data_IF_708936175190
#
_entry.id   IF_708936175190
#
_cell.length_a   1.000
_cell.length_b   1.000
_cell.length_c   1.000
_cell.angle_alpha   90.00
_cell.angle_beta   90.00
_cell.angle_gamma   90.00
#
_symmetry.space_group_name_H-M   'P 1'
#
loop_
_entity.id
_entity.type
_entity.pdbx_description
1 polymer ?
#
# COMPACT_ATOMS: atom_id res chain seq x y z
N UNK A 1 42.07 22.32 50.01
CA UNK A 1 41.50 22.04 48.62
C UNK A 1 40.25 21.05 48.20
N UNK A 2 39.50 21.82 47.98
CA UNK A 2 38.04 20.75 47.14
C UNK A 2 37.15 21.58 46.16
N UNK A 3 37.57 20.95 45.01
CA UNK A 3 37.23 21.27 43.68
C UNK A 3 35.98 20.84 43.40
N UNK A 4 34.66 21.75 43.32
CA UNK A 4 33.41 21.40 42.90
C UNK A 4 33.37 21.37 41.80
N UNK A 5 33.10 20.27 41.04
CA UNK A 5 33.32 20.15 39.73
C UNK A 5 31.86 20.55 39.15
N UNK A 6 31.40 21.31 38.97
CA UNK A 6 30.02 21.36 37.93
C UNK A 6 29.84 20.88 36.99
N UNK A 7 29.12 20.27 36.89
CA UNK A 7 28.36 19.26 35.64
C UNK A 7 27.45 19.84 34.68
N UNK A 8 28.50 20.46 33.53
CA UNK A 8 27.57 21.38 32.28
C UNK A 8 26.72 20.10 31.87
N UNK A 9 25.07 21.10 32.00
CA UNK A 9 24.20 19.75 30.90
C UNK A 9 24.34 19.80 29.68
N UNK A 10 24.73 18.89 28.91
CA UNK A 10 24.97 19.50 27.74
C UNK A 10 23.52 19.75 27.08
N UNK A 11 23.29 20.93 26.12
CA UNK A 11 21.77 20.85 25.66
C UNK A 11 21.33 19.53 25.00
N UNK A 12 20.27 19.27 24.97
CA UNK A 12 19.76 17.87 24.52
C UNK A 12 18.91 18.67 22.82
N UNK A 13 19.39 17.98 21.85
CA UNK A 13 19.26 18.74 21.09
C UNK A 13 17.42 18.68 20.96
N UNK A 14 16.84 19.72 20.54
CA UNK A 14 15.51 19.55 20.04
C UNK A 14 14.84 18.08 19.26
N UNK A 15 13.55 17.77 20.02
CA UNK A 15 13.34 16.28 19.96
C UNK A 15 12.42 16.98 18.53
N UNK A 16 12.63 16.69 17.15
CA UNK A 16 11.95 16.55 15.74
C UNK A 16 10.62 15.88 16.46
N UNK A 17 9.59 16.03 16.78
CA UNK A 17 8.36 14.47 17.25
C UNK A 17 8.22 14.42 15.56
N UNK A 18 8.96 13.43 14.93
CA UNK A 18 8.18 12.85 14.03
C UNK A 18 6.64 11.90 14.02
N UNK A 19 5.92 12.01 13.29
CA UNK A 19 4.94 11.21 13.85
C UNK A 19 4.70 10.09 12.62
N UNK A 20 4.37 9.00 12.95
CA UNK A 20 3.99 7.72 12.40
C UNK A 20 2.94 7.20 12.71
N UNK A 21 2.24 6.79 11.28
CA UNK A 21 0.83 5.71 11.63
C UNK A 21 1.00 5.08 10.74
N UNK A 22 0.68 3.58 11.42
CA UNK A 22 0.49 2.47 10.32
C UNK A 22 -0.74 1.79 10.56
N UNK A 23 -1.51 1.43 9.57
CA UNK A 23 -2.71 0.09 9.55
C UNK A 23 -2.24 -0.37 8.35
N UNK A 24 -2.49 -2.02 9.07
CA UNK A 24 -2.99 -3.09 8.49
C UNK A 24 -4.05 -3.79 8.59
N UNK A 25 -4.48 -4.23 7.07
CA UNK A 25 -5.83 -5.15 7.24
C UNK A 25 -5.89 -6.11 6.29
N UNK A 26 -6.53 -7.40 6.48
CA UNK A 26 -5.81 -8.48 5.30
C UNK A 26 -7.45 -9.41 5.61
N UNK A 27 -7.87 -10.13 4.41
CA UNK A 27 -9.18 -10.83 4.28
C UNK A 27 -8.31 -12.45 3.85
N UNK A 28 -8.26 -12.99 5.28
CA UNK A 28 -7.73 -14.55 5.02
C UNK A 28 -8.49 -15.76 3.82
N UNK A 29 -8.05 -16.50 3.04
CA UNK A 29 -8.83 -17.72 2.44
C UNK A 29 -7.74 -18.55 2.40
N UNK A 30 -8.31 -19.70 2.89
CA UNK A 30 -7.21 -20.84 3.31
C UNK A 30 -6.25 -20.61 4.25
N UNK A 31 -5.43 -21.16 3.90
CA UNK A 31 -3.86 -21.45 4.72
C UNK A 31 -3.45 -20.51 4.06
N UNK A 32 -2.42 -20.07 2.93
CA UNK A 32 -1.26 -20.19 2.59
C UNK A 32 -0.91 -18.48 2.15
N UNK A 33 -2.18 -18.00 1.77
CA UNK A 33 -2.10 -16.46 1.03
C UNK A 33 -3.66 -15.80 1.66
N UNK A 34 -3.72 -14.18 2.39
CA UNK A 34 -4.71 -13.69 2.15
C UNK A 34 -5.27 -13.23 0.36
N UNK A 35 -6.69 -13.10 0.50
CA UNK A 35 -7.38 -12.89 -0.49
C UNK A 35 -6.94 -11.46 -1.20
N UNK A 36 -7.11 -10.48 -0.05
CA UNK A 36 -6.52 -9.20 0.25
C UNK A 36 -5.76 -8.73 1.13
N UNK A 37 -5.09 -7.76 1.35
CA UNK A 37 -4.40 -7.20 2.16
C UNK A 37 -4.30 -5.24 1.32
N UNK A 38 -4.48 -5.09 2.59
CA UNK A 38 -4.03 -2.98 2.18
C UNK A 38 -3.21 -3.44 3.31
N UNK A 39 -2.22 -2.29 3.53
CA UNK A 39 -1.36 -1.56 4.62
C UNK A 39 -1.24 0.01 3.78
N UNK A 40 -1.05 0.83 5.24
CA UNK A 40 -1.15 2.27 5.03
C UNK A 40 0.09 2.45 6.38
N UNK A 41 0.63 3.29 5.38
CA UNK A 41 1.83 4.30 6.51
C UNK A 41 1.96 5.53 6.23
N UNK A 42 2.06 6.28 7.06
CA UNK A 42 1.85 7.39 7.48
C UNK A 42 2.92 8.36 8.19
N UNK A 43 4.21 9.03 7.59
CA UNK A 43 4.76 10.16 8.08
C UNK A 43 4.69 10.82 8.17
N UNK A 44 5.11 11.79 9.38
CA UNK A 44 4.83 13.18 8.92
C UNK A 44 6.41 13.87 9.91
N UNK A 45 7.23 14.92 9.27
CA UNK A 45 8.25 15.08 8.95
C UNK A 45 8.00 16.68 9.50
N UNK A 46 8.44 17.47 10.53
CA UNK A 46 8.69 18.84 10.35
C UNK A 46 10.04 19.30 10.17
N UNK A 47 9.84 20.24 9.21
CA UNK A 47 10.73 21.05 8.40
C UNK A 47 10.86 22.34 9.00
N UNK A 48 12.12 23.03 9.04
CA UNK A 48 12.55 24.07 9.18
C UNK A 48 11.44 25.50 9.11
N UNK A 49 10.76 25.53 7.84
CA UNK A 49 9.76 26.60 7.19
C UNK A 49 8.71 26.10 7.04
N UNK A 50 8.48 24.31 7.75
CA UNK A 50 7.07 23.76 6.99
C UNK A 50 6.93 22.04 7.43
N UNK A 51 6.22 21.70 7.02
CA UNK A 51 6.26 20.35 7.52
C UNK A 51 6.01 19.32 6.14
N UNK A 52 6.88 18.14 5.76
CA UNK A 52 6.67 16.99 5.10
C UNK A 52 5.88 16.08 5.65
N UNK A 53 4.69 15.64 4.70
CA UNK A 53 3.81 14.05 4.84
C UNK A 53 4.58 13.16 3.75
N UNK A 54 4.31 12.29 4.13
CA UNK A 54 4.70 10.92 3.11
C UNK A 54 3.35 9.95 3.68
N UNK A 55 2.76 9.64 2.40
CA UNK A 55 2.23 8.21 2.84
C UNK A 55 2.25 7.38 1.56
N UNK A 56 1.97 6.06 2.44
CA UNK A 56 2.41 5.13 1.78
C UNK A 56 1.31 3.85 1.53
N UNK A 57 0.70 3.58 0.48
CA UNK A 57 -0.46 2.32 0.82
C UNK A 57 0.23 1.63 -0.57
N UNK A 58 -0.35 0.29 0.57
CA UNK A 58 0.05 -1.33 -0.47
C UNK A 58 -0.85 -1.55 -0.29
N UNK A 59 -1.42 -2.28 -1.64
CA UNK A 59 -3.09 -2.78 -1.62
C UNK A 59 -2.64 -3.98 -2.62
N UNK A 60 -2.85 -5.47 -1.65
CA UNK A 60 -2.34 -7.15 -2.76
C UNK A 60 -3.69 -7.44 -2.77
N UNK A 61 -3.94 -7.54 -4.23
CA UNK A 61 -5.07 -8.70 -4.41
C UNK A 61 -5.10 -9.97 -4.99
N UNK A 62 -4.83 -11.26 -4.23
CA UNK A 62 -4.57 -12.58 -4.41
C UNK A 62 -5.89 -13.72 -5.09
N UNK A 63 -6.74 -13.15 -6.37
CA UNK A 63 -7.82 -13.94 -6.53
C UNK A 63 -7.41 -15.06 -7.37
N UNK A 64 -6.27 -15.30 -8.20
CA UNK A 64 -5.85 -16.25 -8.65
C UNK A 64 -4.81 -16.93 -7.71
N UNK A 65 -4.16 -16.82 -7.16
CA UNK A 65 -3.31 -17.60 -5.80
C UNK A 65 -4.20 -17.98 -4.65
N UNK A 66 -4.78 -17.34 -4.38
CA UNK A 66 -5.86 -17.84 -3.39
C UNK A 66 -7.17 -18.34 -3.46
N UNK A 67 -7.92 -17.65 -4.26
CA UNK A 67 -9.19 -17.63 -4.19
C UNK A 67 -9.38 -19.45 -5.24
N UNK A 68 -8.44 -19.66 -6.42
CA UNK A 68 -8.98 -20.82 -7.26
C UNK A 68 -8.61 -21.89 -6.34
N UNK A 69 -7.31 -22.09 -5.83
CA UNK A 69 -7.31 -23.68 -4.86
C UNK A 69 -7.87 -23.78 -4.05
N UNK A 70 -9.04 -22.72 -3.28
CA UNK A 70 -9.47 -22.61 -2.19
C UNK A 70 -10.89 -23.36 -2.88
N UNK A 71 -11.15 -22.84 -4.46
CA UNK A 71 -12.58 -23.27 -4.70
C UNK A 71 -12.46 -24.70 -5.06
N UNK A 72 -11.53 -25.22 -5.25
CA UNK A 72 -11.04 -26.12 -5.77
C UNK A 72 -10.86 -27.60 -4.78
N UNK A 73 -10.00 -27.02 -3.55
CA UNK A 73 -10.22 -28.24 -2.55
C UNK A 73 -11.50 -28.46 -1.91
N UNK A 74 -12.75 -27.57 -1.65
CA UNK A 74 -13.98 -27.74 -1.63
C UNK A 74 -14.69 -28.78 -2.35
N UNK A 75 -14.05 -29.18 -3.73
CA UNK A 75 -14.68 -30.08 -4.32
C UNK A 75 -14.20 -31.79 -4.10
N UNK A 76 -13.02 -31.18 -3.23
CA UNK A 76 -12.40 -32.91 -2.85
C UNK A 76 -12.54 -33.48 -1.22
N UNK A 77 -13.30 -32.80 -0.95
CA UNK A 77 -14.02 -33.71 0.61
C UNK A 77 -15.42 -33.53 0.47
N UNK A 78 -15.54 -34.74 0.11
CA UNK A 78 -16.81 -36.21 0.28
C UNK A 78 -16.60 -35.90 1.91
N UNK A 79 -17.06 -36.09 2.99
CA UNK A 79 -16.52 -36.26 4.32
C UNK A 79 -16.77 -37.63 4.85
N UNK A 80 -15.26 -38.16 4.63
CA UNK A 80 -14.78 -39.13 5.30
C UNK A 80 -14.21 -38.83 6.11
N UNK A 81 -14.51 -38.98 7.88
CA UNK A 81 -14.61 -38.88 9.03
C UNK A 81 -13.55 -39.79 9.17
N UNK A 82 -12.06 -39.61 9.15
CA UNK A 82 -11.49 -40.31 9.81
C UNK A 82 -10.74 -39.82 10.96
N UNK A 83 -11.04 -40.12 12.04
CA UNK A 83 -10.04 -39.26 13.01
C UNK A 83 -8.98 -40.21 13.17
N UNK A 84 -7.83 -39.66 13.64
CA UNK A 84 -6.41 -39.74 13.84
C UNK A 84 -6.65 -38.74 15.25
N UNK A 85 -6.32 -39.80 16.18
CA UNK A 85 -5.79 -39.45 17.44
C UNK A 85 -4.80 -38.36 17.40
N UNK A 86 -4.72 -36.90 17.85
CA UNK A 86 -4.00 -36.25 18.69
C UNK A 86 -3.74 -35.51 19.81
N UNK A 87 -2.40 -35.94 20.12
CA UNK A 87 -1.92 -35.69 21.65
C UNK A 87 -2.53 -34.12 21.54
N UNK A 88 -2.03 -33.78 22.96
CA UNK A 88 -2.46 -32.35 23.67
C UNK A 88 -1.52 -31.22 23.13
N UNK A 89 -2.01 -30.82 21.98
CA UNK A 89 -1.42 -29.23 21.66
C UNK A 89 -2.51 -28.48 22.12
N UNK A 90 -2.02 -27.39 22.88
CA UNK A 90 -2.58 -26.13 23.71
C UNK A 90 -3.46 -25.22 22.16
N UNK A 91 -4.66 -24.93 22.10
CA UNK A 91 -5.12 -24.46 20.65
C UNK A 91 -4.64 -22.63 20.96
N UNK A 92 -4.29 -22.02 20.15
CA UNK A 92 -3.36 -20.51 20.20
C UNK A 92 -4.91 -19.82 19.38
N UNK A 93 -5.47 -18.86 20.40
CA UNK A 93 -6.32 -18.36 20.33
C UNK A 93 -6.78 -17.53 18.83
N UNK A 94 -5.70 -17.29 18.24
CA UNK A 94 -5.52 -16.38 16.81
C UNK A 94 -5.82 -17.61 15.98
N UNK A 95 -5.82 -18.71 15.65
CA UNK A 95 -6.34 -19.61 14.41
C UNK A 95 -7.65 -19.30 14.36
N UNK A 96 -7.94 -19.39 15.25
CA UNK A 96 -9.79 -20.35 15.47
C UNK A 96 -10.63 -18.55 14.77
N UNK A 97 -9.57 -17.69 14.71
CA UNK A 97 -10.96 -16.25 14.07
C UNK A 97 -10.61 -16.09 12.72
N UNK A 98 -9.56 -16.73 12.35
CA UNK A 98 -8.79 -16.38 10.84
C UNK A 98 -8.96 -17.38 10.19
N UNK A 99 -9.59 -18.67 10.92
CA UNK A 99 -10.29 -19.87 10.46
C UNK A 99 -11.69 -19.67 10.31
N UNK A 100 -12.45 -18.74 11.21
CA UNK A 100 -13.78 -18.68 10.67
C UNK A 100 -14.74 -17.62 10.04
N UNK A 101 -13.22 -16.30 9.57
CA UNK A 101 -13.28 -15.33 8.76
C UNK A 101 -13.21 -15.83 7.02
N UNK A 102 -12.00 -16.94 7.12
CA UNK A 102 -11.55 -17.31 5.60
C UNK A 102 -12.87 -18.68 5.44
N UNK A 103 -13.52 -19.52 6.17
CA UNK A 103 -14.39 -20.21 6.40
C UNK A 103 -15.48 -19.54 5.54
N UNK A 104 -16.06 -18.11 6.27
CA UNK A 104 -16.90 -18.07 5.97
C UNK A 104 -17.20 -17.37 4.49
N UNK A 105 -15.93 -16.71 4.43
CA UNK A 105 -15.82 -15.93 3.16
C UNK A 105 -15.90 -17.44 1.61
N UNK A 106 -14.97 -18.66 2.27
CA UNK A 106 -15.14 -19.42 1.32
C UNK A 106 -16.77 -19.88 0.77
N UNK A 107 -17.33 -19.92 1.78
CA UNK A 107 -18.78 -20.34 1.40
C UNK A 107 -19.84 -19.26 0.87
N UNK A 108 -19.51 -18.01 1.10
CA UNK A 108 -20.07 -17.09 0.28
C UNK A 108 -19.59 -17.00 -1.35
N UNK A 109 -18.30 -16.77 -1.46
CA UNK A 109 -17.86 -17.00 -2.85
C UNK A 109 -18.23 -18.11 -3.62
N UNK A 110 -18.11 -19.34 -2.63
CA UNK A 110 -18.60 -20.34 -3.80
C UNK A 110 -20.51 -20.32 -4.13
N UNK A 111 -21.12 -20.16 -3.02
CA UNK A 111 -22.67 -19.59 -3.70
C UNK A 111 -22.74 -18.10 -4.65
N UNK A 112 -21.54 -17.53 -4.51
CA UNK A 112 -21.81 -16.60 -5.56
C UNK A 112 -21.25 -17.10 -7.09
N UNK A 113 -20.26 -17.41 -7.09
CA UNK A 113 -20.02 -18.52 -8.29
C UNK A 113 -20.60 -19.64 -8.95
N UNK A 114 -21.73 -19.71 -8.14
CA UNK A 114 -23.03 -21.13 -8.42
C UNK A 114 -24.07 -20.01 -9.23
N UNK A 115 -24.09 -18.88 -9.80
CA UNK A 115 -24.45 -18.00 -10.29
C UNK A 115 -23.78 -18.13 -11.71
N UNK A 116 -24.54 -18.46 -12.92
CA UNK A 116 -23.91 -18.88 -13.90
C UNK A 116 -23.09 -17.12 -14.63
N UNK A 117 -23.77 -16.54 -14.46
CA UNK A 117 -23.77 -14.95 -14.72
C UNK A 117 -22.38 -14.18 -13.76
N UNK A 118 -22.62 -14.19 -12.64
CA UNK A 118 -21.08 -13.93 -11.97
C UNK A 118 -19.92 -14.58 -11.75
N UNK A 119 -20.07 -16.25 -12.31
CA UNK A 119 -19.27 -17.12 -12.86
C UNK A 119 -18.20 -16.93 -13.87
N UNK A 120 -19.41 -16.29 -15.15
CA UNK A 120 -18.59 -15.37 -16.02
C UNK A 120 -17.54 -14.14 -16.24
N UNK A 121 -18.66 -13.08 -15.18
CA UNK A 121 -17.00 -12.30 -14.90
C UNK A 121 -16.75 -12.55 -13.68
N UNK A 122 -16.87 -13.40 -13.20
CA UNK A 122 -15.42 -13.62 -12.09
C UNK A 122 -13.89 -14.35 -12.87
N UNK A 123 -14.27 -15.33 -13.43
CA UNK A 123 -13.44 -16.47 -14.10
C UNK A 123 -12.50 -15.63 -14.77
N UNK A 124 -12.17 -14.53 -15.48
CA UNK A 124 -11.31 -13.55 -15.89
C UNK A 124 -10.17 -12.89 -14.83
N UNK A 125 -11.55 -12.89 -13.75
CA UNK A 125 -10.38 -11.82 -12.60
C UNK A 125 -9.36 -13.07 -11.58
N UNK A 126 -10.41 -14.09 -11.46
CA UNK A 126 -9.78 -15.46 -11.31
C UNK A 126 -8.64 -16.10 -11.30
N UNK A 127 -7.86 -15.57 -12.42
CA UNK A 127 -6.45 -15.65 -13.22
C UNK A 127 -5.61 -14.99 -12.76
N UNK A 128 -6.10 -13.44 -12.28
CA UNK A 128 -5.30 -12.47 -11.74
C UNK A 128 -5.07 -11.83 -10.10
N UNK A 129 -3.79 -11.92 -10.06
CA UNK A 129 -3.03 -11.11 -9.12
C UNK A 129 -2.70 -9.82 -9.09
N UNK A 130 -3.38 -8.94 -8.11
CA UNK A 130 -3.29 -7.55 -8.42
C UNK A 130 -2.18 -6.78 -7.29
N UNK A 131 -1.58 -5.88 -7.84
CA UNK A 131 -0.98 -5.17 -6.69
C UNK A 131 -0.49 -4.01 -6.82
N UNK A 132 -0.57 -3.52 -5.84
CA UNK A 132 -0.86 -1.43 -6.49
C UNK A 132 -0.04 -0.92 -4.80
N UNK A 133 1.11 0.00 -5.42
CA UNK A 133 1.69 0.50 -4.11
C UNK A 133 1.63 2.06 -5.08
N UNK A 134 0.96 3.06 -3.54
CA UNK A 134 0.88 4.33 -3.93
C UNK A 134 1.22 5.14 -2.76
N UNK A 135 2.36 6.20 -3.65
CA UNK A 135 3.00 7.01 -2.56
C UNK A 135 2.74 8.29 -2.87
N UNK A 136 2.27 8.53 -1.99
CA UNK A 136 2.03 9.98 -2.16
C UNK A 136 3.15 11.00 -0.80
N UNK A 137 3.38 12.16 -1.78
CA UNK A 137 4.34 13.03 -0.97
C UNK A 137 3.43 14.32 -0.77
N UNK A 138 3.51 15.16 0.44
CA UNK A 138 3.05 16.86 0.29
C UNK A 138 4.22 17.17 1.18
N UNK A 139 4.71 18.44 0.90
CA UNK A 139 5.39 19.32 1.63
C UNK A 139 5.12 21.04 1.49
N UNK A 140 5.09 21.57 2.70
CA UNK A 140 4.33 22.81 2.94
C UNK A 140 5.95 23.64 2.87
N UNK A 141 6.81 22.98 3.31
CA UNK A 141 8.15 23.66 3.09
C UNK A 141 8.66 24.29 1.89
N UNK A 142 9.53 24.92 1.99
CA UNK A 142 10.24 25.37 0.88
C UNK A 142 10.96 24.43 -0.18
N UNK A 143 10.75 23.99 -1.31
CA UNK A 143 11.26 22.82 -2.55
C UNK A 143 12.17 23.91 -3.56
N UNK A 144 13.82 23.60 -3.22
CA UNK A 144 14.31 23.90 -4.72
C UNK A 144 13.78 23.88 -6.00
N UNK A 145 13.07 22.67 -5.85
CA UNK A 145 12.89 22.02 -7.81
C UNK A 145 11.04 21.92 -7.58
N UNK A 146 10.32 22.44 -6.80
CA UNK A 146 9.31 22.21 -6.64
C UNK A 146 8.80 20.66 -6.33
N UNK A 147 7.53 20.51 -6.57
CA UNK A 147 6.96 19.13 -6.38
C UNK A 147 8.17 17.86 -7.07
N UNK A 148 8.86 17.99 -8.34
CA UNK A 148 9.60 17.85 -8.51
C UNK A 148 10.43 16.50 -7.36
N UNK A 149 11.17 17.41 -6.78
CA UNK A 149 12.08 17.33 -5.33
C UNK A 149 11.14 16.29 -4.56
N UNK A 150 9.82 15.89 -4.68
CA UNK A 150 8.86 14.98 -3.47
C UNK A 150 8.92 13.76 -4.08
N UNK A 151 9.59 13.30 -5.84
CA UNK A 151 9.32 12.52 -6.66
C UNK A 151 9.98 11.16 -5.84
N UNK A 152 9.14 10.07 -5.24
CA UNK A 152 9.49 9.24 -4.50
C UNK A 152 10.52 8.35 -5.79
N UNK A 153 11.31 7.60 -5.31
CA UNK A 153 12.32 6.62 -5.80
C UNK A 153 12.86 7.06 -7.25
N UNK A 154 12.89 8.24 -7.17
CA UNK A 154 13.56 9.15 -8.58
C UNK A 154 14.83 8.35 -8.97
N UNK A 155 15.86 7.80 -8.26
CA UNK A 155 16.53 7.30 -8.93
C UNK A 155 16.57 5.54 -9.18
N UNK A 156 15.64 5.08 -8.87
CA UNK A 156 14.56 3.69 -9.52
C UNK A 156 14.23 3.92 -10.78
N UNK A 157 13.42 5.09 -10.88
CA UNK A 157 13.11 5.37 -12.29
C UNK A 157 13.90 6.10 -13.18
N UNK A 158 14.71 6.49 -12.55
CA UNK A 158 16.06 6.90 -13.46
C UNK A 158 16.70 5.71 -14.48
N UNK A 159 16.92 4.39 -13.75
CA UNK A 159 17.57 3.84 -13.83
C UNK A 159 16.26 3.00 -14.63
N UNK A 160 14.97 2.93 -14.20
CA UNK A 160 14.42 2.26 -15.15
C UNK A 160 14.23 2.82 -16.91
N UNK A 161 14.83 4.33 -16.94
CA UNK A 161 14.64 5.17 -18.17
C UNK A 161 13.78 6.35 -18.02
N UNK A 162 12.93 6.12 -17.23
CA UNK A 162 11.83 7.07 -16.44
C UNK A 162 12.34 8.29 -16.10
N UNK A 163 12.29 9.02 -16.63
CA UNK A 163 12.37 10.67 -16.32
C UNK A 163 11.32 11.47 -16.28
N UNK A 164 10.37 11.83 -15.35
CA UNK A 164 9.30 12.24 -15.32
C UNK A 164 9.62 13.90 -15.44
N UNK A 165 9.36 14.53 -16.24
CA UNK A 165 9.23 16.12 -16.35
C UNK A 165 9.03 17.03 -15.38
N UNK A 166 9.12 17.99 -15.07
CA UNK A 166 9.00 18.81 -13.43
C UNK A 166 7.67 19.80 -13.66
N UNK A 167 6.73 19.74 -13.24
CA UNK A 167 5.42 20.18 -13.29
C UNK A 167 5.77 22.09 -13.37
N UNK A 168 4.89 22.06 -14.91
CA UNK A 168 5.18 23.60 -15.53
C UNK A 168 3.91 24.46 -15.03
N UNK A 169 3.23 24.91 -16.18
CA UNK A 169 2.18 25.58 -15.67
C UNK A 169 0.83 25.03 -15.19
N UNK A 170 0.73 23.78 -15.75
CA UNK A 170 -0.13 22.68 -15.46
C UNK A 170 0.24 21.54 -14.68
N UNK A 171 -0.57 20.97 -13.60
CA UNK A 171 -0.48 19.72 -12.93
C UNK A 171 0.36 18.40 -13.83
N UNK A 172 1.23 17.82 -13.97
CA UNK A 172 1.38 16.75 -14.49
C UNK A 172 1.07 15.25 -14.36
N UNK A 173 1.13 14.63 -15.33
CA UNK A 173 0.71 13.37 -15.06
C UNK A 173 0.86 12.51 -16.32
N UNK A 174 1.78 11.65 -16.25
CA UNK A 174 2.61 11.04 -17.07
C UNK A 174 2.54 9.46 -16.24
N UNK A 175 2.15 8.66 -17.56
CA UNK A 175 2.21 7.32 -17.37
C UNK A 175 3.01 6.26 -17.97
N UNK A 176 3.52 4.94 -17.82
CA UNK A 176 4.70 4.53 -18.43
C UNK A 176 3.74 2.80 -17.81
N UNK A 177 3.62 2.04 -19.22
CA UNK A 177 3.13 0.57 -18.90
C UNK A 177 4.34 -0.37 -19.37
N UNK A 178 4.38 -1.56 -19.47
CA UNK A 178 5.05 -2.28 -19.88
C UNK A 178 4.92 -4.18 -19.06
N UNK A 179 5.13 -4.82 -20.53
CA UNK A 179 4.91 -6.26 -20.28
C UNK A 179 6.13 -6.77 -19.16
N UNK A 180 5.85 -7.49 -18.05
CA UNK A 180 6.76 -8.36 -16.95
C UNK A 180 6.52 -9.87 -17.83
N UNK A 181 7.19 -10.59 -17.36
CA UNK A 181 6.80 -12.16 -17.55
C UNK A 181 6.15 -13.27 -17.15
N UNK A 182 5.38 -12.20 -16.29
CA UNK A 182 3.95 -13.25 -15.72
C UNK A 182 3.29 -11.83 -16.08
N UNK A 183 2.81 -11.11 -16.77
CA UNK A 183 1.71 -9.86 -17.07
C UNK A 183 2.33 -8.30 -17.25
N UNK A 184 1.82 -7.93 -16.73
CA UNK A 184 1.87 -6.32 -17.18
C UNK A 184 2.14 -5.34 -15.58
N UNK A 185 3.23 -4.42 -15.54
CA UNK A 185 3.45 -3.02 -14.92
C UNK A 185 2.92 -1.96 -15.46
N UNK A 186 1.99 -0.81 -14.79
CA UNK A 186 2.21 0.16 -15.12
C UNK A 186 2.54 1.51 -13.81
N UNK A 187 3.00 2.38 -14.19
CA UNK A 187 3.77 3.13 -13.44
C UNK A 187 2.86 5.04 -13.95
N UNK A 188 2.58 5.27 -12.63
CA UNK A 188 1.79 6.54 -13.11
C UNK A 188 2.06 7.44 -11.95
N UNK A 189 2.98 8.82 -12.45
CA UNK A 189 3.49 9.85 -11.69
C UNK A 189 2.21 11.15 -11.82
N UNK A 190 1.97 11.93 -10.53
CA UNK A 190 1.24 12.78 -10.40
C UNK A 190 2.16 14.02 -9.49
N UNK A 191 2.43 14.98 -10.35
CA UNK A 191 2.86 16.38 -10.05
C UNK A 191 1.87 17.67 -9.75
N UNK A 192 1.72 17.95 -8.67
CA UNK A 192 0.95 19.36 -8.31
C UNK A 192 1.84 20.52 -7.82
N UNK A 193 2.14 21.55 -7.97
CA UNK A 193 2.35 22.62 -6.96
C UNK A 193 1.57 23.72 -6.56
N UNK A 194 1.90 24.10 -5.51
CA UNK A 194 1.20 25.30 -4.95
C UNK A 194 -0.20 26.28 -5.99
N UNK A 195 0.48 26.61 -7.33
CA UNK A 195 -0.51 27.39 -8.36
C UNK A 195 -1.29 26.59 -9.11
N UNK A 196 -1.50 25.05 -8.70
CA UNK A 196 -2.28 23.93 -9.59
C UNK A 196 -3.29 23.81 -8.57
N UNK A 197 -3.25 24.11 -7.27
CA UNK A 197 -4.28 24.00 -6.19
C UNK A 197 -5.85 24.59 -6.62
N UNK A 198 -6.70 24.45 -6.45
CA UNK A 198 -7.76 24.90 -6.00
C UNK A 198 -7.95 26.65 -5.66
N UNK A 199 -8.73 27.81 -5.61
CA UNK A 199 -8.47 28.48 -4.76
C UNK A 199 -9.32 28.70 -3.39
N UNK A 200 -9.68 27.60 -3.16
CA UNK A 200 -10.26 27.75 -1.22
C UNK A 200 -9.06 26.88 -0.60
N UNK A 201 -8.02 26.09 -1.37
CA UNK A 201 -7.15 25.63 -0.86
C UNK A 201 -5.62 26.53 -0.69
N UNK A 202 -5.82 27.37 -1.89
CA UNK A 202 -4.67 28.50 -1.82
C UNK A 202 -5.12 29.26 -0.44
N UNK A 203 -6.79 29.87 -0.42
CA UNK A 203 -7.00 30.18 1.26
C UNK A 203 -6.25 29.74 2.11
N UNK A 204 -6.69 28.30 2.95
CA UNK A 204 -6.54 27.51 3.68
C UNK A 204 -4.99 27.68 3.83
N UNK A 205 -4.09 27.78 2.44
CA UNK A 205 -2.59 27.73 2.89
C UNK A 205 -2.31 28.96 2.98
N UNK A 206 -2.81 30.16 3.01
CA UNK A 206 -2.36 31.49 3.42
C UNK A 206 -1.18 31.91 2.19
N UNK A 207 0.01 32.31 2.75
CA UNK A 207 1.09 32.20 1.97
C UNK A 207 2.33 31.37 1.85
N UNK A 208 1.78 30.17 2.80
CA UNK A 208 2.65 28.70 3.07
C UNK A 208 2.82 28.35 1.47
N UNK A 209 4.32 28.09 1.21
CA UNK A 209 4.57 26.82 -0.56
C UNK A 209 3.82 25.77 0.22
N UNK A 210 3.67 24.99 -1.16
CA UNK A 210 2.93 23.69 -1.53
C UNK A 210 3.90 22.89 -2.20
N UNK A 211 4.39 21.56 -2.43
CA UNK A 211 4.27 20.82 -3.67
C UNK A 211 3.72 19.36 -3.12
N UNK A 212 3.32 18.42 -4.31
CA UNK A 212 2.79 17.15 -3.69
C UNK A 212 2.89 16.48 -4.90
N UNK A 213 4.28 15.01 -4.62
CA UNK A 213 4.23 14.19 -5.88
C UNK A 213 3.37 12.66 -5.22
N UNK A 214 2.48 12.07 -6.47
CA UNK A 214 1.90 10.90 -6.39
C UNK A 214 2.88 9.80 -7.68
N UNK A 215 2.80 8.72 -6.83
CA UNK A 215 3.35 7.97 -7.77
C UNK A 215 2.79 6.61 -7.55
N UNK A 216 2.22 5.42 -8.30
CA UNK A 216 1.02 4.68 -8.19
C UNK A 216 1.44 3.59 -9.34
N UNK A 217 2.68 2.74 -8.63
CA UNK A 217 2.45 1.36 -9.11
C UNK A 217 1.19 0.32 -9.42
N UNK A 218 0.67 0.18 -10.44
CA UNK A 218 0.35 -1.45 -10.50
C UNK A 218 1.01 -2.54 -11.05
N UNK A 219 0.16 -3.93 -10.92
CA UNK A 219 1.07 -4.77 -11.54
C UNK A 219 0.05 -5.88 -11.43
N UNK A 220 0.00 -6.28 -12.71
CA UNK A 220 -1.06 -7.22 -12.93
C UNK A 220 -0.52 -8.48 -13.67
N UNK A 221 -0.51 -9.63 -12.78
CA UNK A 221 -0.35 -11.19 -12.94
C UNK A 221 -1.10 -11.95 -13.05
N UNK A 222 -0.87 -12.70 -13.90
CA UNK A 222 -1.48 -13.92 -14.60
C UNK A 222 -1.37 -15.09 -13.92
N UNK A 223 -1.93 -15.84 -13.35
CA UNK A 223 -2.18 -16.91 -12.61
C UNK A 223 -2.34 -18.17 -13.31
N UNK A 224 -1.18 -19.31 -14.25
CA UNK A 224 -1.85 -20.10 -15.04
C UNK A 224 -2.66 -21.37 -14.18
#
# INVERSE_FOLDING_TARGET
MGILKSARRKPQPPQNDSETLSFAAEIPVGENQPLWKIELQMHSEPQADGERVRLRAHLQTNLGSALRPALQAGKAQTPRHEALPHEEAKPARGLRLAQRTGAAVQELSRRALEVPLLRRLAEPLLQLDFNTWIEIQASTASLDAGASSLLPQSERLAALGIRPRAAGEQPLTETWAGETPDGVAQLSVLQLDRRHLPAQLLKLLGDRPFGLAATVVNTVQKKR
#
